data_IF_240440050427
#
_entry.id   IF_240440050427
#
_cell.length_a   1.000
_cell.length_b   1.000
_cell.length_c   1.000
_cell.angle_alpha   90.00
_cell.angle_beta   90.00
_cell.angle_gamma   90.00
#
_symmetry.space_group_name_H-M   'P 1'
#
loop_
_entity.id
_entity.type
_entity.pdbx_description
1 polymer ?
#
# COMPACT_ATOMS: atom_id res chain seq x y z
N UNK A 1 -39.84 53.54 -3.08
CA UNK A 1 -38.76 53.51 -2.54
C UNK A 1 -38.00 52.39 -3.54
N UNK A 2 -36.69 53.05 -4.50
CA UNK A 2 -36.05 52.33 -5.34
C UNK A 2 -34.61 51.77 -4.39
N UNK A 3 -34.46 50.69 -3.92
CA UNK A 3 -33.25 50.16 -3.54
C UNK A 3 -32.47 50.19 -4.67
N UNK A 4 -31.30 51.18 -4.27
CA UNK A 4 -30.30 51.10 -5.09
C UNK A 4 -28.95 49.81 -4.73
N UNK A 5 -29.37 48.69 -5.27
CA UNK A 5 -28.77 47.62 -4.84
C UNK A 5 -26.91 48.19 -5.38
N UNK A 6 -26.22 48.07 -4.32
CA UNK A 6 -24.98 48.59 -4.80
C UNK A 6 -24.18 47.75 -5.19
N UNK A 7 -23.94 47.48 -6.66
CA UNK A 7 -23.12 46.12 -7.25
C UNK A 7 -21.64 45.84 -6.32
N UNK A 8 -21.02 46.80 -5.55
CA UNK A 8 -19.95 46.35 -5.51
C UNK A 8 -20.27 45.36 -4.24
N UNK A 9 -21.57 45.13 -3.72
CA UNK A 9 -22.19 44.50 -2.52
C UNK A 9 -21.90 43.25 -3.17
N UNK A 10 -22.81 42.67 -4.11
CA UNK A 10 -22.22 41.47 -5.10
C UNK A 10 -21.36 40.65 -5.46
N UNK A 11 -20.01 41.71 -5.64
CA UNK A 11 -18.70 41.04 -5.58
C UNK A 11 -18.13 40.45 -5.65
N UNK A 12 -18.39 40.69 -3.90
CA UNK A 12 -18.13 40.09 -2.60
C UNK A 12 -18.25 38.67 -2.30
N UNK A 13 -19.86 38.21 -1.83
CA UNK A 13 -20.45 37.16 -2.24
C UNK A 13 -19.82 36.47 -3.04
N UNK A 14 -19.63 36.38 -4.35
CA UNK A 14 -19.02 36.16 -6.09
C UNK A 14 -17.58 35.46 -5.44
N UNK A 15 -16.86 36.34 -5.35
CA UNK A 15 -15.51 35.93 -5.13
C UNK A 15 -15.34 35.08 -4.27
N UNK A 16 -16.09 35.24 -2.95
CA UNK A 16 -16.15 34.22 -1.74
C UNK A 16 -16.47 33.11 -2.16
N UNK A 17 -16.98 32.52 -3.36
CA UNK A 17 -17.73 31.19 -3.86
C UNK A 17 -16.72 30.53 -5.20
N UNK A 18 -15.98 31.72 -5.93
CA UNK A 18 -15.14 30.99 -6.54
C UNK A 18 -14.00 30.28 -6.17
N UNK A 19 -13.40 30.59 -5.07
CA UNK A 19 -11.98 30.07 -4.49
C UNK A 19 -12.48 28.80 -4.34
N UNK A 20 -13.30 28.20 -3.27
CA UNK A 20 -13.99 26.96 -3.03
C UNK A 20 -14.21 26.43 -4.53
N UNK A 21 -14.76 26.87 -5.21
CA UNK A 21 -14.91 26.31 -6.30
C UNK A 21 -13.85 26.09 -7.17
N UNK A 22 -12.82 26.43 -7.17
CA UNK A 22 -11.33 26.30 -7.68
C UNK A 22 -11.05 25.35 -7.03
N UNK A 23 -10.47 25.31 -5.74
CA UNK A 23 -10.47 24.37 -5.07
C UNK A 23 -11.21 22.82 -5.56
N UNK A 24 -12.20 22.65 -4.90
CA UNK A 24 -13.37 21.35 -5.29
C UNK A 24 -12.46 21.23 -6.90
N UNK A 25 -12.54 22.06 -7.72
CA UNK A 25 -12.59 21.57 -9.23
C UNK A 25 -11.07 20.76 -9.12
N UNK A 26 -10.45 21.46 -8.04
CA UNK A 26 -8.89 20.75 -8.40
C UNK A 26 -9.13 19.07 -7.25
N UNK A 27 -10.08 18.88 -6.56
CA UNK A 27 -10.28 17.37 -5.47
C UNK A 27 -10.43 16.68 -6.48
N UNK A 28 -11.43 17.44 -7.93
CA UNK A 28 -12.29 16.47 -8.81
C UNK A 28 -11.28 15.81 -9.75
N UNK A 29 -10.51 16.43 -10.37
CA UNK A 29 -9.58 16.09 -11.31
C UNK A 29 -8.63 15.53 -10.94
N UNK A 30 -8.35 15.43 -9.43
CA UNK A 30 -7.51 14.44 -8.85
C UNK A 30 -7.67 13.00 -8.42
N UNK A 31 -9.11 12.98 -8.30
CA UNK A 31 -10.04 11.88 -8.27
C UNK A 31 -10.24 11.33 -9.66
N UNK A 32 -10.33 11.65 -10.68
CA UNK A 32 -10.67 11.38 -12.07
C UNK A 32 -9.80 10.63 -12.20
N UNK A 33 -8.30 11.23 -12.21
CA UNK A 33 -7.25 10.39 -12.54
C UNK A 33 -6.95 9.45 -11.67
N UNK A 34 -6.98 9.26 -10.39
CA UNK A 34 -6.76 8.39 -9.68
C UNK A 34 -7.60 7.69 -9.67
N UNK A 35 -9.32 7.53 -10.14
CA UNK A 35 -9.91 6.11 -10.35
C UNK A 35 -9.37 5.38 -11.13
N UNK A 36 -9.21 5.87 -12.58
CA UNK A 36 -8.28 5.15 -13.59
C UNK A 36 -7.04 3.83 -12.80
N UNK A 37 -6.52 5.07 -11.71
CA UNK A 37 -5.25 3.80 -11.09
C UNK A 37 -5.67 2.60 -10.50
N UNK A 38 -6.92 2.87 -9.59
CA UNK A 38 -7.48 2.49 -8.16
C UNK A 38 -8.29 0.90 -9.64
N UNK A 39 -8.93 1.35 -10.70
CA UNK A 39 -9.61 0.39 -11.44
C UNK A 39 -8.43 -0.49 -11.92
N UNK A 40 -7.47 -0.07 -12.67
CA UNK A 40 -6.43 -0.82 -12.84
C UNK A 40 -5.80 -1.92 -11.88
N UNK A 41 -5.42 -0.93 -10.93
CA UNK A 41 -4.66 -1.56 -9.69
C UNK A 41 -5.73 -2.92 -9.48
N UNK A 42 -6.84 -2.68 -9.03
CA UNK A 42 -8.41 -3.48 -8.77
C UNK A 42 -8.14 -4.99 -9.85
N UNK A 43 -7.90 -4.62 -11.03
CA UNK A 43 -8.80 -5.81 -12.03
C UNK A 43 -6.80 -6.80 -12.42
N UNK A 44 -6.08 -5.96 -11.91
CA UNK A 44 -4.40 -6.82 -12.01
C UNK A 44 -4.66 -7.85 -10.40
N UNK A 45 -5.04 -7.35 -9.70
CA UNK A 45 -5.20 -8.22 -8.54
C UNK A 45 -5.99 -9.30 -8.55
N UNK A 46 -7.35 -8.87 -9.16
CA UNK A 46 -8.67 -10.09 -9.16
C UNK A 46 -7.90 -10.98 -10.23
N UNK A 47 -7.72 -10.78 -11.27
CA UNK A 47 -6.93 -11.61 -12.34
C UNK A 47 -5.91 -12.32 -11.93
N UNK A 48 -5.47 -11.91 -10.84
CA UNK A 48 -3.70 -12.39 -10.16
C UNK A 48 -2.64 -12.65 -11.07
N UNK A 49 -2.28 -10.96 -12.04
CA UNK A 49 -1.33 -11.08 -13.12
C UNK A 49 -0.55 -9.78 -12.71
N UNK A 50 0.63 -9.49 -13.37
CA UNK A 50 1.07 -8.11 -13.43
C UNK A 50 0.49 -7.52 -14.50
N UNK A 51 0.82 -6.04 -14.31
CA UNK A 51 0.82 -5.17 -15.53
C UNK A 51 1.63 -5.49 -16.44
N UNK A 52 1.37 -5.48 -18.14
CA UNK A 52 2.45 -5.22 -18.99
C UNK A 52 2.94 -3.86 -19.07
N UNK A 53 4.18 -3.77 -20.01
CA UNK A 53 4.53 -2.15 -19.46
C UNK A 53 3.98 -1.43 -20.11
N UNK A 54 2.84 -1.10 -20.96
CA UNK A 54 2.35 -0.18 -21.36
C UNK A 54 1.30 0.10 -20.61
N UNK A 55 0.17 -0.75 -19.76
CA UNK A 55 -0.53 -0.77 -19.01
C UNK A 55 0.13 0.42 -17.61
N UNK A 56 0.97 -0.27 -17.43
CA UNK A 56 1.84 0.07 -15.86
C UNK A 56 2.13 1.51 -16.21
N UNK A 57 2.70 1.91 -17.81
CA UNK A 57 3.25 3.52 -17.94
C UNK A 57 2.30 4.59 -17.90
N UNK A 58 0.34 4.21 -18.64
CA UNK A 58 -0.34 4.56 -18.23
C UNK A 58 -0.77 4.82 -16.97
N UNK A 59 -1.04 3.83 -16.19
CA UNK A 59 -1.38 4.13 -14.33
C UNK A 59 -0.44 5.20 -13.78
N UNK A 60 0.64 5.12 -14.36
CA UNK A 60 1.67 6.20 -13.86
C UNK A 60 1.78 7.26 -14.30
N UNK A 61 1.20 7.39 -15.53
CA UNK A 61 1.07 9.14 -16.40
C UNK A 61 -0.09 9.52 -15.29
N UNK A 62 -1.06 8.98 -15.15
CA UNK A 62 -2.66 8.64 -14.86
C UNK A 62 -1.75 9.39 -13.18
N UNK A 63 -1.71 8.72 -12.36
CA UNK A 63 -1.02 8.84 -10.60
C UNK A 63 -0.42 10.46 -10.75
N UNK A 64 0.57 10.35 -11.91
CA UNK A 64 1.63 11.65 -11.54
C UNK A 64 0.57 12.92 -11.94
N UNK A 65 -0.56 12.71 -12.52
CA UNK A 65 -1.50 13.42 -12.87
C UNK A 65 -2.13 14.16 -11.84
N UNK A 66 -2.57 12.69 -11.11
CA UNK A 66 -4.13 13.33 -9.55
C UNK A 66 -2.67 14.16 -8.79
N UNK A 67 -1.70 13.57 -8.50
CA UNK A 67 -0.92 14.08 -7.69
C UNK A 67 0.09 15.47 -7.83
N UNK A 68 -0.26 15.93 -9.30
CA UNK A 68 -0.43 17.59 -9.50
C UNK A 68 -1.67 18.14 -9.50
N UNK A 69 -2.28 18.01 -9.31
CA UNK A 69 -3.80 18.53 -8.85
C UNK A 69 -3.98 18.53 -7.68
N UNK A 70 -3.95 17.32 -6.23
CA UNK A 70 -3.63 17.19 -5.06
C UNK A 70 -2.85 15.78 -4.49
N UNK A 71 -2.21 16.57 -3.64
CA UNK A 71 -1.35 15.57 -3.10
C UNK A 71 -1.77 14.30 -2.15
N UNK A 72 -2.48 13.91 -1.99
CA UNK A 72 -3.52 12.94 -1.34
C UNK A 72 -2.59 11.53 -0.91
N UNK A 73 -2.98 11.20 0.54
CA UNK A 73 -2.01 9.87 0.82
C UNK A 73 -2.28 9.02 0.05
N UNK A 74 -3.84 8.37 0.08
CA UNK A 74 -4.47 7.55 -1.20
C UNK A 74 -3.57 7.45 -2.27
N UNK A 75 -3.48 8.65 -3.43
CA UNK A 75 -2.24 8.55 -4.44
C UNK A 75 -1.02 8.17 -4.33
N UNK A 76 -0.39 8.70 -3.12
CA UNK A 76 0.85 8.42 -2.92
C UNK A 76 0.54 6.58 -2.86
N UNK A 77 -0.36 5.91 -1.78
CA UNK A 77 -0.38 4.79 -1.69
C UNK A 77 -0.15 3.82 -3.15
N UNK A 78 -1.30 4.51 -4.28
CA UNK A 78 -1.22 3.71 -5.37
C UNK A 78 -0.21 3.74 -6.35
N UNK A 79 0.81 5.06 -6.11
CA UNK A 79 1.84 5.73 -6.85
C UNK A 79 3.02 4.75 -5.91
N UNK A 80 3.12 4.33 -4.57
CA UNK A 80 4.00 3.35 -4.17
C UNK A 80 3.72 1.69 -4.80
N UNK A 81 2.50 1.33 -5.20
CA UNK A 81 2.23 0.35 -5.16
C UNK A 81 2.44 -0.05 -7.00
N UNK A 82 2.39 1.02 -7.91
CA UNK A 82 2.73 1.21 -9.34
C UNK A 82 3.97 0.84 -9.01
N UNK A 83 5.28 1.51 -8.07
CA UNK A 83 6.58 1.59 -8.45
C UNK A 83 7.23 0.39 -8.15
N UNK A 84 6.24 -0.46 -6.73
CA UNK A 84 6.71 -1.96 -6.93
C UNK A 84 6.23 -2.88 -7.74
N UNK A 85 4.47 -2.95 -8.42
CA UNK A 85 4.97 -3.38 -9.83
C UNK A 85 6.08 -3.33 -11.33
N UNK A 86 6.59 -1.74 -11.00
CA UNK A 86 7.37 -1.54 -11.90
C UNK A 86 8.65 -2.55 -11.47
N UNK A 87 8.92 -3.02 -9.98
CA UNK A 87 10.12 -3.84 -9.58
C UNK A 87 9.82 -4.93 -9.50
N UNK A 88 8.45 -5.63 -9.70
CA UNK A 88 8.54 -6.96 -10.26
C UNK A 88 8.13 -7.41 -11.74
N UNK A 89 8.20 -6.32 -12.57
CA UNK A 89 8.46 -6.29 -13.93
C UNK A 89 9.78 -6.12 -14.65
N UNK A 90 10.61 -5.44 -13.77
CA UNK A 90 12.18 -4.84 -14.26
C UNK A 90 13.23 -6.33 -14.53
N UNK A 91 13.41 -6.31 -15.68
CA UNK A 91 14.69 -7.25 -15.56
C UNK A 91 16.03 -6.77 -15.21
N UNK A 92 16.09 -5.15 -15.13
CA UNK A 92 17.57 -4.27 -14.85
C UNK A 92 17.24 -4.27 -13.27
N UNK A 93 18.57 -4.45 -12.35
CA UNK A 93 18.47 -4.40 -11.15
C UNK A 93 18.58 -2.74 -10.81
N UNK A 94 18.90 -2.10 -11.54
CA UNK A 94 19.12 -0.33 -10.94
C UNK A 94 18.06 -0.57 -11.06
N UNK A 95 17.19 -0.47 -12.51
CA UNK A 95 15.62 0.28 -12.24
C UNK A 95 14.91 -0.76 -11.64
N UNK A 96 15.31 -1.68 -10.82
CA UNK A 96 14.07 -2.88 -9.80
C UNK A 96 14.39 -1.97 -8.72
N UNK A 97 15.94 -1.12 -8.08
CA UNK A 97 16.12 -0.92 -7.12
C UNK A 97 15.97 0.69 -6.89
N UNK A 98 15.91 1.33 -8.01
CA UNK A 98 15.15 2.89 -8.22
C UNK A 98 13.94 2.61 -7.73
N UNK A 99 12.63 2.03 -8.87
CA UNK A 99 11.43 1.42 -8.03
C UNK A 99 11.28 1.64 -7.08
N UNK A 100 12.04 0.26 -6.35
CA UNK A 100 11.67 -0.30 -4.68
C UNK A 100 11.97 1.69 -4.04
N UNK A 101 13.15 2.17 -4.17
CA UNK A 101 13.01 3.66 -3.51
C UNK A 101 12.16 4.75 -3.79
N UNK A 102 11.72 4.95 -4.72
CA UNK A 102 10.53 5.24 -5.09
C UNK A 102 9.58 5.03 -4.32
N UNK A 103 8.94 3.35 -4.37
CA UNK A 103 8.17 3.16 -3.40
C UNK A 103 8.18 3.24 -2.02
N UNK A 104 9.20 2.82 -1.66
CA UNK A 104 9.36 3.74 -0.16
C UNK A 104 9.31 5.12 0.43
N UNK A 105 9.22 6.05 -0.41
CA UNK A 105 9.41 7.44 -0.38
C UNK A 105 7.77 7.73 -0.31
N UNK A 106 7.15 7.23 -1.45
CA UNK A 106 5.64 7.06 -1.64
C UNK A 106 5.11 6.53 -0.14
N UNK A 107 4.87 5.40 0.72
CA UNK A 107 4.53 5.15 1.54
C UNK A 107 5.00 5.42 2.66
N UNK A 108 5.95 6.25 2.60
CA UNK A 108 6.78 7.32 3.74
C UNK A 108 6.00 8.56 3.77
N UNK A 109 5.01 8.87 2.56
CA UNK A 109 5.04 10.29 2.35
C UNK A 109 3.33 9.77 2.93
N UNK A 110 2.82 8.54 2.59
CA UNK A 110 1.08 7.92 2.77
C UNK A 110 0.91 8.17 4.44
N UNK A 111 2.37 7.44 5.05
CA UNK A 111 2.08 7.22 6.57
C UNK A 111 2.24 8.64 7.62
N UNK A 112 3.37 9.11 6.47
CA UNK A 112 3.16 10.53 7.75
C UNK A 112 1.87 11.27 7.95
N UNK A 113 0.67 11.23 6.40
CA UNK A 113 -0.46 12.23 6.61
C UNK A 113 -1.97 11.06 7.44
N UNK A 114 -1.41 9.83 6.77
CA UNK A 114 -2.70 8.53 7.51
C UNK A 114 -1.91 7.79 8.96
N UNK A 115 -1.13 8.01 10.09
CA UNK A 115 -0.82 6.92 10.92
C UNK A 115 -1.17 5.84 11.56
N UNK A 116 -2.71 5.78 10.79
CA UNK A 116 -3.37 4.51 11.61
C UNK A 116 -3.44 3.92 10.65
N UNK A 117 -3.23 4.56 9.16
CA UNK A 117 -3.80 3.36 8.07
C UNK A 117 -3.00 2.39 7.52
N UNK A 118 -3.29 1.15 8.40
CA UNK A 118 -2.61 -0.02 8.11
C UNK A 118 -2.01 -0.39 6.97
N UNK A 119 -2.83 -0.38 5.48
CA UNK A 119 -2.34 -0.63 4.27
C UNK A 119 -0.90 -0.06 4.11
N UNK A 120 -0.69 1.40 4.30
CA UNK A 120 0.58 2.00 4.19
C UNK A 120 1.97 1.37 4.40
N UNK A 121 1.77 1.21 6.16
CA UNK A 121 2.37 0.85 6.79
C UNK A 121 3.01 -0.82 6.36
N UNK A 122 1.93 -1.89 6.19
CA UNK A 122 2.09 -2.74 5.77
C UNK A 122 2.97 -3.04 4.31
N UNK A 123 2.73 -2.28 3.12
CA UNK A 123 3.11 -1.80 2.24
C UNK A 123 4.82 -1.28 2.40
N UNK A 124 4.85 -0.02 3.36
CA UNK A 124 6.13 0.31 3.74
C UNK A 124 7.22 -0.46 4.52
N UNK A 125 6.78 -1.96 5.16
CA UNK A 125 7.37 -3.04 5.51
C UNK A 125 8.10 -4.12 5.02
N UNK A 126 7.18 -4.19 3.91
CA UNK A 126 7.19 -5.35 2.83
C UNK A 126 8.84 -4.23 1.67
N UNK A 127 7.85 -3.21 1.40
CA UNK A 127 9.37 -2.36 0.78
C UNK A 127 10.49 -2.71 1.29
N UNK A 128 10.48 -2.35 2.41
CA UNK A 128 11.88 -2.04 3.33
C UNK A 128 12.75 -3.33 3.53
N UNK A 129 11.49 -4.43 3.57
CA UNK A 129 12.27 -5.42 3.42
C UNK A 129 12.65 -6.55 2.41
N UNK A 130 12.10 -5.86 1.02
CA UNK A 130 12.71 -6.42 -0.14
C UNK A 130 14.02 -5.35 -0.65
N UNK A 131 14.39 -4.29 0.29
CA UNK A 131 15.48 -3.31 -0.14
C UNK A 131 16.44 -3.45 0.76
N UNK A 132 16.30 -4.74 2.09
CA UNK A 132 17.44 -5.02 3.06
C UNK A 132 16.79 -3.66 4.51
N UNK A 133 16.29 -2.91 3.68
CA UNK A 133 16.49 -1.61 5.22
C UNK A 133 16.24 -2.46 6.09
N UNK A 134 16.35 -3.49 6.87
CA UNK A 134 15.51 -3.95 8.53
C UNK A 134 16.14 -3.44 9.84
N UNK A 135 15.85 -1.82 9.23
CA UNK A 135 15.96 -1.07 10.37
C UNK A 135 14.81 -0.70 11.62
N UNK A 136 14.87 0.51 12.55
CA UNK A 136 13.97 0.72 13.45
C UNK A 136 12.34 1.12 12.75
N UNK A 137 12.29 1.59 11.37
CA UNK A 137 11.73 2.00 10.77
C UNK A 137 10.75 0.71 10.17
N UNK A 138 11.47 0.08 9.67
CA UNK A 138 10.50 -1.78 9.26
C UNK A 138 9.95 -2.33 10.66
N UNK A 139 10.83 -2.48 11.44
CA UNK A 139 10.17 -2.55 12.71
C UNK A 139 8.70 -1.92 13.27
N UNK A 140 8.90 -0.66 13.15
CA UNK A 140 7.91 0.21 13.71
C UNK A 140 6.52 -0.05 12.73
N UNK A 141 6.71 -0.04 11.29
CA UNK A 141 5.70 -0.28 10.31
C UNK A 141 5.25 -1.99 10.64
N UNK A 142 6.13 -2.83 10.93
CA UNK A 142 5.56 -4.21 11.30
C UNK A 142 4.37 -3.66 12.33
N UNK A 143 4.55 -3.20 13.24
CA UNK A 143 3.66 -3.15 14.92
C UNK A 143 2.58 -2.07 14.23
N UNK A 144 2.59 -1.14 13.36
CA UNK A 144 1.49 0.17 12.81
C UNK A 144 0.85 -0.90 12.28
N UNK A 145 1.02 -1.92 11.86
CA UNK A 145 0.29 -2.68 10.08
C UNK A 145 -0.40 -3.28 11.55
N UNK A 146 0.25 -4.40 12.17
CA UNK A 146 -0.60 -5.14 13.02
C UNK A 146 -1.41 -5.15 13.48
N UNK A 147 -1.14 -3.42 14.35
CA UNK A 147 -1.89 -3.03 15.42
C UNK A 147 -3.51 -2.35 14.86
N UNK A 148 -2.71 -1.72 13.42
CA UNK A 148 -4.18 -0.89 12.73
C UNK A 148 -4.79 -1.80 12.00
N UNK A 149 -4.47 -2.72 11.30
CA UNK A 149 -5.16 -3.48 10.17
C UNK A 149 -4.86 -5.30 10.35
N UNK A 150 -5.35 -5.82 11.89
CA UNK A 150 -5.07 -7.25 11.83
C UNK A 150 -5.75 -7.92 11.13
N UNK A 151 -7.15 -7.93 10.81
CA UNK A 151 -7.83 -8.59 10.10
C UNK A 151 -7.97 -8.52 8.47
N UNK A 152 -7.39 -7.21 8.28
CA UNK A 152 -7.22 -7.15 6.37
C UNK A 152 -6.33 -7.92 5.63
N UNK A 153 -6.83 -8.62 4.80
CA UNK A 153 -6.24 -9.36 3.86
C UNK A 153 -5.26 -9.16 2.97
N UNK A 154 -5.13 -7.76 2.79
CA UNK A 154 -4.38 -6.94 2.19
C UNK A 154 -3.16 -6.99 3.15
N UNK A 155 -3.12 -6.79 4.61
CA UNK A 155 -1.83 -6.65 5.39
C UNK A 155 -1.50 -7.70 5.87
N UNK A 156 -2.29 -8.53 5.87
CA UNK A 156 -1.82 -10.25 6.37
C UNK A 156 -0.76 -10.34 5.05
N UNK A 157 -1.67 -10.32 3.53
CA UNK A 157 -0.30 -10.73 2.69
C UNK A 157 0.60 -10.35 2.84
N UNK A 158 1.22 -8.29 3.14
CA UNK A 158 2.27 -8.03 2.92
C UNK A 158 2.88 -8.14 4.03
N UNK A 159 2.66 -8.01 5.27
CA UNK A 159 3.31 -8.03 6.85
C UNK A 159 3.89 -10.08 6.49
N UNK A 160 2.79 -11.08 6.24
CA UNK A 160 3.79 -12.37 5.73
C UNK A 160 4.44 -12.05 4.79
N UNK A 161 4.32 -11.64 3.64
CA UNK A 161 5.81 -11.49 2.90
C UNK A 161 6.82 -10.82 3.54
N UNK A 162 6.76 -9.60 3.97
CA UNK A 162 7.62 -8.66 4.67
C UNK A 162 8.43 -9.70 5.54
N UNK A 163 7.75 -10.25 7.04
CA UNK A 163 8.17 -11.02 7.65
C UNK A 163 9.26 -11.97 7.87
N UNK A 164 8.51 -12.69 6.48
CA UNK A 164 9.11 -13.79 5.99
C UNK A 164 10.93 -13.35 5.57
N UNK A 165 10.77 -12.25 4.72
CA UNK A 165 12.17 -11.77 4.17
C UNK A 165 12.64 -11.31 5.65
N UNK A 166 12.65 -10.40 6.59
CA UNK A 166 13.37 -10.27 7.76
C UNK A 166 13.23 -10.96 8.65
N UNK A 167 12.99 -11.91 8.71
CA UNK A 167 12.45 -13.31 9.73
C UNK A 167 13.82 -12.80 10.70
N UNK A 168 15.24 -12.79 10.35
CA UNK A 168 16.48 -13.02 11.34
C UNK A 168 17.05 -11.88 12.08
N UNK A 169 16.19 -10.66 11.35
CA UNK A 169 15.87 -9.45 12.14
C UNK A 169 15.31 -8.83 13.16
N UNK A 170 13.95 -9.79 12.86
CA UNK A 170 13.33 -9.62 14.21
C UNK A 170 13.61 -10.34 15.54
N UNK A 171 12.74 -9.17 16.83
CA UNK A 171 12.82 -9.99 17.98
C UNK A 171 11.63 -10.81 18.19
N UNK A 172 11.56 -11.68 19.60
CA UNK A 172 10.84 -12.23 19.89
C UNK A 172 8.90 -11.82 19.92
N UNK A 173 8.95 -10.96 20.27
CA UNK A 173 7.55 -9.93 19.97
C UNK A 173 7.49 -9.48 18.67
N UNK A 174 8.25 -9.09 18.05
CA UNK A 174 7.98 -9.28 16.43
C UNK A 174 8.12 -10.11 15.66
N UNK A 175 8.46 -11.40 16.04
CA UNK A 175 7.82 -12.59 15.35
C UNK A 175 7.04 -13.19 16.07
N UNK A 176 6.47 -13.13 17.19
CA UNK A 176 5.38 -13.78 17.34
C UNK A 176 3.99 -12.39 16.68
N UNK A 177 4.18 -11.07 16.32
CA UNK A 177 3.22 -10.42 15.88
C UNK A 177 3.12 -11.33 14.09
N UNK A 178 4.12 -11.28 13.68
CA UNK A 178 4.28 -12.02 12.21
C UNK A 178 3.69 -13.07 12.05
N UNK A 179 3.88 -14.12 13.49
CA UNK A 179 3.20 -15.44 13.39
C UNK A 179 1.83 -15.55 13.28
N UNK A 180 1.37 -14.79 14.77
CA UNK A 180 -0.43 -14.64 14.49
C UNK A 180 -0.89 -13.70 13.33
N UNK A 181 -0.10 -13.06 12.68
CA UNK A 181 -0.88 -12.31 10.94
C UNK A 181 -0.56 -13.71 10.08
N UNK A 182 0.33 -14.43 10.16
CA UNK A 182 0.47 -15.58 9.09
C UNK A 182 -0.53 -16.65 9.49
N UNK A 183 -1.19 -16.36 11.45
CA UNK A 183 -2.00 -17.63 11.29
C UNK A 183 -4.08 -16.91 10.77
N UNK A 184 -3.37 -15.58 10.85
CA UNK A 184 -4.93 -14.70 10.37
C UNK A 184 -5.16 -15.05 9.06
N UNK A 185 -3.93 -15.09 8.56
CA UNK A 185 -3.60 -14.73 6.74
C UNK A 185 -4.26 -16.30 6.45
N UNK A 186 -3.90 -17.41 7.03
CA UNK A 186 -4.18 -18.80 6.65
C UNK A 186 -5.60 -18.95 6.89
N UNK A 187 -5.75 -18.86 7.67
CA UNK A 187 -7.41 -18.35 7.70
C UNK A 187 -8.97 -17.98 7.00
N UNK A 188 -7.93 -16.65 6.33
CA UNK A 188 -8.82 -15.77 5.35
C UNK A 188 -8.51 -15.91 3.85
N UNK A 189 -6.98 -16.32 3.63
CA UNK A 189 -6.41 -16.78 2.45
C UNK A 189 -5.56 -18.06 2.13
N UNK A 190 -6.06 -19.00 2.88
CA UNK A 190 -4.61 -20.47 2.47
C UNK A 190 -3.89 -20.43 0.92
N UNK A 191 -4.62 -20.10 0.35
CA UNK A 191 -3.96 -20.44 -1.01
C UNK A 191 -3.33 -19.66 -1.28
N UNK A 192 -3.10 -18.41 -1.28
CA UNK A 192 -2.29 -16.86 -1.31
C UNK A 192 -1.13 -17.34 -0.36
N UNK A 193 -1.20 -17.38 0.64
CA UNK A 193 -0.04 -17.39 1.86
C UNK A 193 0.99 -18.71 1.75
N UNK A 194 0.41 -19.97 2.02
CA UNK A 194 0.59 -21.03 0.94
C UNK A 194 1.97 -20.86 -0.28
N UNK A 195 1.78 -19.83 -1.16
CA UNK A 195 2.61 -19.20 -2.05
C UNK A 195 3.27 -18.62 -1.65
N UNK A 196 3.30 -17.53 -0.84
CA UNK A 196 4.01 -16.70 -0.55
C UNK A 196 4.92 -17.86 0.45
N UNK A 197 4.71 -18.33 1.20
CA UNK A 197 5.56 -19.17 2.42
C UNK A 197 6.47 -20.61 1.59
N UNK A 198 6.14 -20.93 0.46
CA UNK A 198 6.65 -21.72 -0.63
C UNK A 198 7.86 -21.03 -0.98
N UNK A 199 7.07 -19.64 -2.10
CA UNK A 199 8.47 -18.76 -2.61
C UNK A 199 9.68 -18.52 -1.45
N UNK A 200 9.57 -18.19 -0.74
CA UNK A 200 11.03 -17.80 0.23
C UNK A 200 11.56 -19.16 0.98
N UNK A 201 11.12 -20.02 0.84
CA UNK A 201 11.34 -21.57 1.68
C UNK A 201 11.29 -21.77 2.86
N UNK A 202 10.41 -20.86 3.21
CA UNK A 202 10.52 -20.61 5.14
C UNK A 202 8.85 -21.68 5.47
N UNK A 203 8.86 -22.54 5.21
CA UNK A 203 7.76 -23.59 5.35
C UNK A 203 8.11 -24.25 6.90
N UNK A 204 9.31 -24.95 6.88
CA UNK A 204 9.27 -25.43 8.14
C UNK A 204 9.58 -24.95 9.26
N UNK A 205 10.15 -22.99 9.17
CA UNK A 205 10.35 -22.02 10.14
C UNK A 205 8.90 -21.67 10.59
N UNK A 206 8.03 -21.53 9.45
CA UNK A 206 6.61 -20.88 10.39
C UNK A 206 5.92 -22.28 10.78
N UNK A 207 5.57 -23.36 10.55
CA UNK A 207 5.23 -24.37 10.64
C UNK A 207 5.61 -24.51 12.09
N UNK A 208 7.20 -24.50 12.60
CA UNK A 208 7.46 -24.76 14.26
C UNK A 208 6.82 -23.68 15.19
N UNK A 209 6.72 -22.61 14.20
CA UNK A 209 5.99 -21.21 15.11
C UNK A 209 4.41 -21.16 15.38
N UNK A 210 3.82 -21.42 14.52
CA UNK A 210 1.90 -21.37 14.36
C UNK A 210 1.58 -21.83 15.64
N UNK A 211 0.70 -21.20 15.93
CA UNK A 211 -0.93 -22.13 16.95
C UNK A 211 -1.08 -23.83 15.85
N UNK A 212 -1.01 -24.71 16.78
CA UNK A 212 -1.65 -25.86 16.01
C UNK A 212 -3.16 -25.59 15.83
N UNK A 213 -3.66 -25.95 14.44
CA UNK A 213 -5.32 -25.90 14.54
C UNK A 213 -5.39 -26.00 12.94
N UNK A 214 -6.56 -26.31 12.49
CA UNK A 214 -6.84 -26.68 11.19
C UNK A 214 -6.43 -26.41 9.80
N UNK A 215 -5.71 -24.99 10.49
CA UNK A 215 -5.51 -24.56 8.69
C UNK A 215 -4.11 -24.64 8.93
N UNK A 216 -3.25 -24.38 10.08
CA UNK A 216 -1.84 -25.02 9.94
C UNK A 216 -1.48 -26.33 9.40
N UNK A 217 -2.76 -27.49 10.28
CA UNK A 217 -2.19 -28.88 9.57
C UNK A 217 -2.50 -28.64 7.95
N UNK A 218 -3.27 -28.10 7.52
CA UNK A 218 -3.70 -27.91 5.84
C UNK A 218 -2.34 -27.42 5.25
N UNK A 219 -2.11 -26.37 5.99
CA UNK A 219 -0.56 -25.36 5.57
C UNK A 219 0.83 -26.64 5.09
N UNK A 220 0.77 -26.96 6.85
CA UNK A 220 1.91 -28.02 6.70
C UNK A 220 2.18 -28.93 6.97
N UNK A 221 1.39 -29.88 6.64
CA UNK A 221 0.88 -31.15 5.62
C UNK A 221 1.28 -32.42 7.02
N UNK A 222 1.43 -32.26 8.38
CA UNK A 222 0.92 -33.45 9.01
C UNK A 222 -0.19 -33.04 10.29
#
# INVERSE_FOLDING_TARGET
MSTVFNKKLVFIPALLLLIPSILIGRWVLGDINAYTVRYSVQQWQTENRLPSISELTSAQTSIHAALSWNDTPEYRDYEGRLFHYQSLISENPLLKNTALNNALNSYRASTKQRPQWPYSWANLALIKALTGELDSEYRHAIRQAALNGPWENGVNIALTEAGLIGWLSLNRTEQEIITENIQRGIRRNLKHIKVIINRYNKRSLICANLKRDKYQRKLCGF
#
